data_IF_867894791721
#
_entry.id   IF_867894791721
#
_cell.length_a   1.000
_cell.length_b   1.000
_cell.length_c   1.000
_cell.angle_alpha   90.00
_cell.angle_beta   90.00
_cell.angle_gamma   90.00
#
_symmetry.space_group_name_H-M   'P 1'
#
loop_
_entity.id
_entity.type
_entity.pdbx_description
1 polymer ?
#
# COMPACT_ATOMS: atom_id res chain seq x y z
N UNK A 1 0.51 -26.33 9.31
CA UNK A 1 2.02 -26.11 8.61
C UNK A 1 2.17 -24.38 9.18
N UNK A 2 3.49 -23.98 9.76
CA UNK A 2 3.73 -22.69 10.28
C UNK A 2 4.18 -21.86 9.33
N UNK A 3 3.31 -20.81 9.09
CA UNK A 3 3.23 -19.72 8.01
C UNK A 3 4.53 -18.85 8.69
N UNK A 4 5.43 -18.40 8.14
CA UNK A 4 6.37 -17.10 8.29
C UNK A 4 6.06 -16.02 8.28
N UNK A 5 6.39 -15.54 8.88
CA UNK A 5 6.05 -13.77 9.25
C UNK A 5 7.06 -13.10 9.34
N UNK A 6 7.05 -12.06 8.58
CA UNK A 6 7.27 -10.70 8.48
C UNK A 6 8.79 -9.55 9.91
N UNK A 7 8.16 -10.99 10.59
CA UNK A 7 9.68 -11.15 12.43
C UNK A 7 10.04 -11.93 11.96
N UNK A 8 10.23 -13.16 11.33
CA UNK A 8 11.14 -14.22 10.94
C UNK A 8 12.39 -14.14 9.88
N UNK A 9 12.17 -13.12 9.35
CA UNK A 9 13.37 -12.16 8.82
C UNK A 9 14.23 -11.43 9.49
N UNK A 10 15.52 -10.93 8.71
CA UNK A 10 16.75 -10.36 9.75
C UNK A 10 16.96 -9.32 8.82
N UNK A 11 16.51 -8.99 7.61
CA UNK A 11 16.89 -7.62 7.30
C UNK A 11 15.70 -7.57 5.98
N UNK A 12 14.92 -6.43 5.57
CA UNK A 12 14.71 -5.85 4.46
C UNK A 12 15.57 -4.63 4.09
N UNK A 13 16.53 -4.30 4.59
CA UNK A 13 16.83 -3.16 3.37
C UNK A 13 17.32 -3.29 2.01
N UNK A 14 17.15 -2.66 1.08
CA UNK A 14 17.11 -2.71 -0.35
C UNK A 14 16.30 -3.79 -0.94
N UNK A 15 15.39 -4.23 -0.35
CA UNK A 15 14.57 -5.33 -0.87
C UNK A 15 13.52 -4.44 -1.27
N UNK A 16 12.16 -4.92 -2.04
CA UNK A 16 11.02 -4.96 -2.47
C UNK A 16 10.60 -5.43 -1.52
N UNK A 17 9.20 -5.46 -0.44
CA UNK A 17 7.94 -5.77 -0.19
C UNK A 17 6.91 -5.66 -0.65
N UNK A 18 6.26 -6.30 -1.51
CA UNK A 18 4.76 -6.63 -2.12
C UNK A 18 4.09 -7.06 -0.48
N UNK A 19 3.10 -5.71 -0.53
CA UNK A 19 2.30 -6.07 0.67
C UNK A 19 0.73 -5.91 0.74
N UNK A 20 0.41 -7.25 0.58
CA UNK A 20 -1.37 -7.13 0.20
C UNK A 20 -2.20 -7.07 1.56
N UNK A 21 -2.57 -5.58 1.16
CA UNK A 21 -3.37 -5.34 2.41
C UNK A 21 -4.99 -5.08 2.67
N UNK A 22 -5.41 -5.31 3.40
CA UNK A 22 -7.52 -4.84 3.08
C UNK A 22 -7.76 -3.63 3.12
N UNK A 23 -7.58 -2.67 2.18
CA UNK A 23 -8.05 -1.26 2.30
C UNK A 23 -9.23 -0.93 1.74
N UNK A 24 -10.33 -1.85 1.45
CA UNK A 24 -11.84 -1.76 1.17
C UNK A 24 -12.46 -0.93 2.05
N UNK A 25 -12.17 0.29 1.85
CA UNK A 25 -13.23 0.96 3.37
C UNK A 25 -14.27 1.79 2.31
N UNK A 26 -15.23 1.74 3.49
CA UNK A 26 -16.44 2.80 2.57
C UNK A 26 -16.11 4.00 2.56
N UNK A 27 -16.13 4.73 1.33
CA UNK A 27 -16.36 5.99 0.64
C UNK A 27 -17.81 6.58 0.26
N UNK A 28 -18.04 8.11 0.83
CA UNK A 28 -18.69 8.79 0.63
C UNK A 28 -18.84 9.48 -0.35
N UNK A 29 -19.36 10.15 -1.32
CA UNK A 29 -18.68 11.54 -2.02
C UNK A 29 -17.25 11.27 -2.34
N UNK A 30 -16.90 10.52 -2.91
CA UNK A 30 -14.93 10.29 -2.55
C UNK A 30 -13.85 10.28 -1.41
N UNK A 31 -14.67 10.69 -0.21
CA UNK A 31 -13.95 10.46 0.77
C UNK A 31 -14.48 9.58 1.79
N UNK A 32 -13.36 9.16 2.96
CA UNK A 32 -12.89 7.70 3.56
C UNK A 32 -14.12 8.30 4.70
N UNK A 33 -14.99 7.40 4.90
CA UNK A 33 -16.22 7.81 6.34
C UNK A 33 -15.26 7.32 7.38
N UNK A 34 -14.86 5.81 7.21
CA UNK A 34 -13.85 5.03 7.92
C UNK A 34 -12.39 4.52 7.39
N UNK A 35 -11.70 4.66 8.40
CA UNK A 35 -10.11 4.43 7.97
C UNK A 35 -9.75 3.29 8.57
N UNK A 36 -10.88 2.69 9.87
CA UNK A 36 -10.08 1.44 10.94
C UNK A 36 -9.08 0.93 9.96
N UNK A 37 -9.93 0.03 8.90
CA UNK A 37 -9.31 -0.72 7.68
C UNK A 37 -7.20 -0.48 7.65
N UNK A 38 -7.19 0.96 7.11
CA UNK A 38 -6.15 1.13 6.56
C UNK A 38 -5.35 1.98 7.97
N UNK A 39 -5.69 1.71 9.18
CA UNK A 39 -5.00 2.13 10.54
C UNK A 39 -4.18 0.67 10.82
N UNK A 40 -4.87 -0.40 10.49
CA UNK A 40 -4.75 -1.47 10.85
C UNK A 40 -3.65 -2.35 9.98
N UNK A 41 -3.13 -1.61 8.98
CA UNK A 41 -2.17 -2.01 8.24
C UNK A 41 -0.75 -1.31 9.22
N UNK A 42 -1.09 -0.09 8.91
CA UNK A 42 -0.01 0.90 9.41
C UNK A 42 1.44 -0.25 10.41
N UNK A 43 0.88 -0.93 11.36
CA UNK A 43 1.67 -1.33 11.74
C UNK A 43 2.63 -2.58 11.10
N UNK A 44 2.53 -2.82 9.86
CA UNK A 44 3.19 -3.76 9.36
C UNK A 44 4.17 -2.97 8.37
N UNK A 45 3.16 -2.01 7.83
CA UNK A 45 4.19 -1.23 7.05
C UNK A 45 5.15 -0.19 7.70
N UNK A 46 4.95 0.02 9.07
CA UNK A 46 5.72 1.07 9.76
C UNK A 46 7.09 0.06 10.28
N UNK A 47 6.56 -1.27 10.56
CA UNK A 47 7.60 -2.36 10.77
C UNK A 47 8.74 -2.81 9.14
N UNK A 48 8.35 -2.72 8.47
CA UNK A 48 9.19 -2.82 7.15
C UNK A 48 9.83 -1.29 6.90
N UNK A 49 9.17 -0.57 6.94
CA UNK A 49 9.56 1.09 6.73
C UNK A 49 11.47 0.79 7.26
N UNK A 50 11.14 1.17 8.91
CA UNK A 50 12.33 1.40 9.50
C UNK A 50 12.96 0.28 9.33
N UNK A 51 12.99 -0.86 8.67
CA UNK A 51 13.73 -2.06 8.62
C UNK A 51 14.77 -1.45 6.80
N UNK A 52 14.16 -0.93 6.38
CA UNK A 52 14.78 -0.48 5.07
C UNK A 52 14.15 -0.89 4.11
N UNK A 53 12.90 -1.56 3.98
CA UNK A 53 12.08 -2.04 3.15
C UNK A 53 11.59 -1.14 1.88
N UNK A 54 11.51 -1.17 1.02
CA UNK A 54 10.79 -0.38 -0.58
C UNK A 54 9.79 -1.23 -0.33
N UNK A 55 8.31 -0.56 0.16
CA UNK A 55 6.97 -1.27 0.41
C UNK A 55 6.11 -0.62 -1.03
N UNK A 56 5.50 -1.86 -1.59
CA UNK A 56 4.45 -1.36 -2.64
C UNK A 56 3.50 -2.51 -2.02
N UNK A 57 2.42 -1.19 -2.08
CA UNK A 57 1.38 -1.94 -1.32
C UNK A 57 -0.07 -2.22 -2.24
N UNK A 58 -0.75 -3.38 -2.25
CA UNK A 58 -1.93 -3.71 -3.45
C UNK A 58 -3.40 -4.15 -2.47
N UNK A 59 -4.15 -3.74 -2.92
CA UNK A 59 -5.70 -3.74 -2.41
C UNK A 59 -6.42 -3.80 -3.74
N UNK A 60 -7.61 -3.88 -3.23
CA UNK A 60 -8.96 -4.31 -3.65
C UNK A 60 -9.69 -2.77 -2.92
N UNK A 61 -10.75 -2.38 -3.82
CA UNK A 61 -11.85 -1.12 -3.24
C UNK A 61 -13.03 -1.83 -4.22
N UNK A 62 -14.24 -2.36 -3.17
CA UNK A 62 -15.35 -2.10 -4.09
C UNK A 62 -15.28 -3.55 -4.66
N UNK A 63 -16.65 -3.40 -5.83
CA UNK A 63 -16.44 -4.50 -7.03
C UNK A 63 -16.39 -3.70 -7.98
N UNK A 64 -15.42 -3.95 -8.76
CA UNK A 64 -15.29 -3.15 -10.44
C UNK A 64 -15.32 -4.37 -11.06
N UNK A 65 -16.02 -5.25 -11.49
CA UNK A 65 -16.28 -6.08 -11.81
C UNK A 65 -15.19 -6.31 -13.30
N UNK A 66 -13.86 -6.37 -12.86
CA UNK A 66 -13.04 -6.61 -13.71
C UNK A 66 -12.74 -5.14 -14.81
N UNK A 67 -13.69 -4.18 -14.79
CA UNK A 67 -13.03 -2.92 -15.17
C UNK A 67 -12.49 -1.73 -14.52
N UNK A 68 -11.51 -1.05 -15.18
CA UNK A 68 -11.68 0.04 -14.66
C UNK A 68 -12.17 1.39 -14.05
N UNK A 69 -12.86 1.44 -12.57
CA UNK A 69 -13.61 2.60 -12.84
C UNK A 69 -13.17 3.40 -11.66
N UNK A 70 -13.31 4.83 -11.95
CA UNK A 70 -12.70 5.66 -10.84
C UNK A 70 -13.31 5.49 -9.96
N UNK A 71 -14.89 5.36 -9.42
CA UNK A 71 -15.53 5.21 -7.75
C UNK A 71 -14.76 4.23 -6.69
N UNK A 72 -14.16 3.57 -7.72
CA UNK A 72 -13.68 2.46 -7.42
C UNK A 72 -11.96 2.48 -6.73
N UNK A 73 -11.37 4.14 -7.24
CA UNK A 73 -10.21 3.92 -7.03
C UNK A 73 -9.52 4.46 -6.21
N UNK A 74 -8.49 3.60 -5.63
CA UNK A 74 -7.42 3.29 -4.60
C UNK A 74 -6.64 4.81 -4.16
N UNK A 75 -7.06 6.02 -4.84
CA UNK A 75 -6.59 7.24 -4.43
C UNK A 75 -7.10 8.35 -3.25
N UNK A 76 -7.70 7.94 -2.81
CA UNK A 76 -8.04 8.33 -1.23
C UNK A 76 -7.73 8.09 -0.09
N UNK A 77 -7.17 6.24 -0.52
CA UNK A 77 -6.61 5.72 0.61
C UNK A 77 -5.29 5.88 0.46
N UNK A 78 -4.60 6.46 -0.89
CA UNK A 78 -3.01 6.50 -0.64
C UNK A 78 -2.81 7.95 -0.13
N UNK A 79 -4.17 8.86 -0.35
CA UNK A 79 -3.79 10.14 0.47
C UNK A 79 -3.68 9.98 2.10
N UNK A 80 -4.68 9.23 2.81
CA UNK A 80 -4.81 9.16 3.65
C UNK A 80 -3.51 8.25 3.76
N UNK A 81 -3.07 7.33 3.76
CA UNK A 81 -2.11 6.63 3.98
C UNK A 81 -0.95 7.87 3.87
N UNK A 82 -0.39 8.88 3.61
CA UNK A 82 0.26 10.12 3.52
C UNK A 82 -0.11 10.83 4.52
N UNK A 83 -1.32 11.27 5.09
CA UNK A 83 -1.71 11.79 6.30
C UNK A 83 -1.29 10.84 7.37
N UNK A 84 -1.26 9.92 7.83
CA UNK A 84 -0.98 8.45 8.20
C UNK A 84 1.00 8.46 8.73
N UNK A 85 1.06 8.43 7.62
CA UNK A 85 2.09 8.01 7.67
C UNK A 85 3.49 9.27 7.74
N UNK A 86 2.80 10.51 7.43
CA UNK A 86 4.16 11.84 7.29
C UNK A 86 4.98 11.69 6.20
N UNK A 87 3.97 10.93 5.08
CA UNK A 87 5.58 11.23 4.11
C UNK A 87 4.81 11.34 2.86
N UNK A 88 5.09 11.41 1.72
CA UNK A 88 4.03 11.24 0.68
C UNK A 88 4.47 9.64 -0.25
N UNK A 89 2.61 8.67 -0.20
CA UNK A 89 2.49 7.67 -0.70
C UNK A 89 2.43 7.66 -1.88
N UNK A 90 3.07 6.74 -2.91
CA UNK A 90 2.88 7.07 -4.38
C UNK A 90 1.74 6.55 -5.13
N UNK A 91 0.87 6.99 -5.91
CA UNK A 91 -0.39 6.00 -6.22
C UNK A 91 0.03 6.40 -7.60
N UNK A 92 0.11 4.58 -8.03
CA UNK A 92 -0.02 4.24 -9.20
C UNK A 92 -1.26 4.42 -10.32
N UNK A 93 -0.92 4.82 -11.56
CA UNK A 93 -2.48 4.17 -12.31
C UNK A 93 -2.92 3.15 -13.12
N UNK A 94 -1.75 2.52 -12.52
CA UNK A 94 -2.19 0.52 -12.73
C UNK A 94 -0.98 0.17 -11.88
N UNK A 95 -1.52 -1.64 -11.54
CA UNK A 95 -0.89 -2.76 -10.69
C UNK A 95 0.08 -3.59 -11.43
N UNK A 96 0.02 -3.18 -12.63
CA UNK A 96 0.96 -3.90 -13.47
C UNK A 96 1.78 -2.73 -14.52
N UNK A 97 3.20 -3.50 -15.60
CA UNK A 97 3.58 -2.65 -16.39
C UNK A 97 4.36 -2.13 -16.42
N UNK A 98 5.15 -1.63 -16.74
CA UNK A 98 6.78 -1.71 -17.53
C UNK A 98 7.00 -0.11 -16.60
N UNK A 99 6.01 0.75 -16.67
CA UNK A 99 5.80 2.33 -15.57
C UNK A 99 6.20 1.88 -14.53
N UNK A 100 5.34 0.98 -14.31
CA UNK A 100 5.33 0.59 -12.48
C UNK A 100 6.24 0.06 -12.36
N UNK A 101 6.58 -1.17 -12.61
CA UNK A 101 8.19 -1.84 -12.51
C UNK A 101 9.35 -0.53 -12.27
N UNK A 102 9.40 -0.02 -13.44
CA UNK A 102 10.51 1.41 -13.37
C UNK A 102 10.51 2.29 -12.23
N UNK A 103 9.13 3.02 -12.17
CA UNK A 103 8.91 3.48 -10.89
C UNK A 103 9.41 3.02 -9.28
N UNK A 104 9.21 1.20 -9.69
CA UNK A 104 9.35 0.87 -7.80
C UNK A 104 10.64 0.56 -8.10
N UNK A 105 11.76 0.50 -9.01
CA UNK A 105 13.24 0.12 -9.24
C UNK A 105 13.63 1.73 -8.48
N UNK A 106 13.22 2.50 -8.79
CA UNK A 106 13.51 4.01 -8.18
C UNK A 106 13.26 4.20 -6.90
N UNK A 107 12.23 3.40 -6.23
CA UNK A 107 12.21 3.65 -4.66
C UNK A 107 13.49 3.64 -3.95
N UNK A 108 13.21 4.51 -2.96
CA UNK A 108 14.31 4.51 -1.52
C UNK A 108 14.44 3.83 -0.46
N UNK A 109 14.84 3.40 0.46
CA UNK A 109 14.71 2.56 1.46
C UNK A 109 13.93 3.40 2.13
N UNK A 110 12.44 2.66 2.62
CA UNK A 110 11.41 3.31 3.27
C UNK A 110 10.40 3.80 2.68
N UNK A 111 10.20 4.10 1.41
CA UNK A 111 9.59 4.91 0.30
C UNK A 111 8.25 3.58 0.31
N UNK A 112 7.16 3.91 0.07
CA UNK A 112 5.72 3.31 0.26
C UNK A 112 4.95 3.95 -0.91
#
# INVERSE_FOLDING_TARGET
MSIKTVKDFSSFAGKRALVRCDFNVPLKEGSISDDTRIKAALSTIEYLKERGARIVLVSHLGRPEGKKNPKYSLKPVANRLSELLGQDVKMFSDCIGSEIVNSTLQMKDGDV
#
